data_IF_559912169916
#
_entry.id   IF_559912169916
#
_cell.length_a   1.000
_cell.length_b   1.000
_cell.length_c   1.000
_cell.angle_alpha   90.00
_cell.angle_beta   90.00
_cell.angle_gamma   90.00
#
_symmetry.space_group_name_H-M   'P 1'
#
loop_
_entity.id
_entity.type
_entity.pdbx_description
1 polymer ?
#
# COMPACT_ATOMS: atom_id res chain seq x y z
N UNK A 1 10.36 -10.87 18.45
CA UNK A 1 9.04 -11.12 18.01
C UNK A 1 8.63 -12.20 18.51
N UNK A 2 9.43 -12.92 18.40
CA UNK A 2 8.53 -14.13 19.47
C UNK A 2 8.37 -13.90 20.56
N UNK A 3 9.20 -13.15 21.36
CA UNK A 3 8.84 -12.64 23.01
C UNK A 3 7.47 -12.36 23.06
N UNK A 4 7.15 -11.73 21.94
CA UNK A 4 6.11 -11.12 21.90
C UNK A 4 4.35 -12.31 21.96
N UNK A 5 4.88 -12.87 20.67
CA UNK A 5 3.47 -13.82 20.63
C UNK A 5 4.56 -15.28 20.82
N UNK A 6 4.18 -15.57 21.85
CA UNK A 6 4.83 -16.86 22.23
C UNK A 6 3.77 -18.29 22.07
N UNK A 7 2.76 -18.20 22.21
CA UNK A 7 2.05 -19.67 21.69
C UNK A 7 2.19 -19.58 19.94
N UNK A 8 1.88 -20.75 19.35
CA UNK A 8 1.61 -21.21 18.45
C UNK A 8 0.33 -20.64 17.80
N UNK A 9 -0.28 -20.83 18.92
CA UNK A 9 -1.77 -19.98 18.54
C UNK A 9 -1.56 -18.93 18.36
N UNK A 10 -1.24 -18.42 19.20
CA UNK A 10 -1.06 -16.58 18.60
C UNK A 10 -0.50 -16.21 17.60
N UNK A 11 1.23 -16.78 16.95
CA UNK A 11 1.36 -16.65 16.10
C UNK A 11 0.68 -16.92 14.76
N UNK A 12 -0.54 -18.39 14.91
CA UNK A 12 -1.06 -18.52 13.69
C UNK A 12 -2.41 -17.59 13.21
N UNK A 13 -2.67 -16.76 14.25
CA UNK A 13 -3.91 -15.98 14.62
C UNK A 13 -2.86 -14.69 13.69
N UNK A 14 -2.16 -13.78 14.10
CA UNK A 14 -1.69 -13.25 13.42
C UNK A 14 -0.99 -13.18 12.26
N UNK A 15 -0.67 -14.75 11.80
CA UNK A 15 -0.19 -14.78 10.43
C UNK A 15 -1.47 -14.66 9.52
N UNK A 16 -2.88 -14.75 10.01
CA UNK A 16 -4.06 -14.19 9.33
C UNK A 16 -4.63 -12.76 9.31
N UNK A 17 -4.00 -12.14 10.71
CA UNK A 17 -3.77 -10.80 10.82
C UNK A 17 -3.19 -9.83 9.58
N UNK A 18 -1.94 -10.48 9.38
CA UNK A 18 -0.63 -9.86 8.71
C UNK A 18 -1.10 -9.98 7.20
N UNK A 19 -2.24 -11.49 6.53
CA UNK A 19 -2.02 -11.40 5.40
C UNK A 19 -3.48 -10.21 5.10
N UNK A 20 -4.26 -10.00 5.88
CA UNK A 20 -5.21 -8.86 5.87
C UNK A 20 -4.40 -7.79 5.63
N UNK A 21 -3.79 -7.28 6.26
CA UNK A 21 -2.95 -6.14 6.45
C UNK A 21 -2.79 -5.72 5.22
N UNK A 22 -1.71 -6.83 4.87
CA UNK A 22 -0.96 -6.94 3.88
C UNK A 22 -1.61 -6.59 2.11
N UNK A 23 -2.95 -7.24 2.26
CA UNK A 23 -3.71 -7.59 1.16
C UNK A 23 -4.51 -5.64 0.94
N UNK A 24 -4.44 -5.10 2.47
CA UNK A 24 -5.09 -3.96 2.93
C UNK A 24 -4.05 -2.24 1.73
N UNK A 25 -2.40 -2.99 2.52
CA UNK A 25 -2.09 -1.88 2.00
C UNK A 25 -1.90 -2.04 0.60
N UNK A 26 -1.71 -3.67 -0.31
CA UNK A 26 -2.09 -3.90 -1.71
C UNK A 26 -3.26 -2.63 -2.29
N UNK A 27 -3.79 -2.97 -1.81
CA UNK A 27 -4.82 -2.31 -2.41
C UNK A 27 -5.02 -0.84 -2.43
N UNK A 28 -4.49 -0.14 -1.31
CA UNK A 28 -4.30 1.37 -1.14
C UNK A 28 -2.41 1.91 -1.62
N UNK A 29 -1.97 1.11 -2.44
CA UNK A 29 -0.87 1.13 -3.30
C UNK A 29 0.42 1.61 -2.17
N UNK A 30 0.36 0.96 -1.83
CA UNK A 30 1.33 1.15 -0.30
C UNK A 30 2.50 0.28 -0.68
N UNK A 31 2.21 -0.95 -1.14
CA UNK A 31 3.21 -2.16 -1.69
C UNK A 31 2.57 -2.73 -3.02
N UNK A 32 3.46 -2.77 -3.62
CA UNK A 32 3.48 -3.60 -5.08
C UNK A 32 3.25 -5.36 -4.74
N UNK A 33 2.35 -5.89 -5.95
CA UNK A 33 2.31 -7.52 -5.34
C UNK A 33 3.29 -7.62 -6.05
N UNK A 34 3.10 -8.86 -6.30
CA UNK A 34 4.38 -10.22 -6.68
C UNK A 34 5.02 -10.18 -7.82
N UNK A 35 4.06 -9.15 -8.75
CA UNK A 35 4.76 -8.87 -10.17
C UNK A 35 5.20 -7.53 -10.48
N UNK A 36 5.26 -6.43 -8.93
CA UNK A 36 5.64 -5.71 -9.03
C UNK A 36 4.40 -4.49 -9.73
N UNK A 37 3.62 -5.21 -9.55
CA UNK A 37 2.20 -3.86 -9.82
C UNK A 37 1.56 -3.21 -8.20
N UNK A 38 1.33 -1.82 -8.92
CA UNK A 38 0.62 -1.54 -7.67
C UNK A 38 -0.88 -1.31 -7.85
N UNK A 39 -1.63 -1.73 -6.85
CA UNK A 39 -3.23 -1.63 -7.18
C UNK A 39 -3.53 -0.55 -6.05
N UNK A 40 -4.88 -0.35 -6.54
CA UNK A 40 -5.65 0.82 -5.67
C UNK A 40 -7.15 0.34 -6.00
N UNK A 41 -7.55 -0.02 -4.71
CA UNK A 41 -8.83 -0.82 -4.77
C UNK A 41 -9.24 -0.59 -3.38
N UNK A 42 -10.18 1.03 -3.35
CA UNK A 42 -10.74 1.37 -1.84
C UNK A 42 -11.96 0.07 -1.78
N UNK A 43 -12.83 -0.50 -2.25
CA UNK A 43 -13.45 -1.43 -2.30
C UNK A 43 -12.94 -2.53 -1.31
N UNK A 44 -11.98 -2.87 -2.07
CA UNK A 44 -11.33 -4.43 -1.63
C UNK A 44 -10.39 -3.90 -0.24
N UNK A 45 -9.66 -2.76 -0.13
CA UNK A 45 -9.09 -2.24 0.96
C UNK A 45 -9.95 -2.04 2.18
N UNK A 46 -11.35 -2.00 2.13
CA UNK A 46 -12.31 -1.60 3.11
C UNK A 46 -12.78 -3.03 3.55
N UNK A 47 -13.00 -3.58 2.76
CA UNK A 47 -13.63 -4.87 2.98
C UNK A 47 -12.67 -5.65 3.95
N UNK A 48 -11.16 -5.40 3.46
CA UNK A 48 -10.59 -6.22 4.71
C UNK A 48 -10.35 -5.57 5.63
N UNK A 49 -10.53 -4.34 5.63
CA UNK A 49 -10.28 -3.65 6.74
C UNK A 49 -11.57 -3.98 8.05
N UNK A 50 -12.74 -4.02 7.25
CA UNK A 50 -13.91 -4.68 8.08
C UNK A 50 -13.90 -5.58 8.49
N UNK A 51 -13.07 -6.41 8.01
CA UNK A 51 -12.57 -8.03 8.22
C UNK A 51 -11.75 -8.13 9.86
N UNK A 52 -11.25 -7.37 9.77
CA UNK A 52 -9.99 -7.26 10.73
C UNK A 52 -10.80 -6.48 12.15
N UNK A 53 -11.66 -5.72 11.53
CA UNK A 53 -12.31 -5.19 13.02
C UNK A 53 -13.48 -5.78 13.25
N UNK A 54 -13.82 -6.93 11.97
CA UNK A 54 -15.05 -7.86 12.94
C UNK A 54 -14.17 -8.71 13.57
N UNK A 55 -12.82 -9.31 13.29
CA UNK A 55 -12.09 -10.27 14.34
C UNK A 55 -11.62 -9.38 15.24
N UNK A 56 -11.70 -8.18 15.41
CA UNK A 56 -11.28 -7.73 17.03
C UNK A 56 -12.26 -7.62 17.90
N UNK A 57 -13.11 -7.50 17.24
CA UNK A 57 -14.70 -7.30 17.69
C UNK A 57 -15.35 -8.94 18.68
N UNK A 58 -14.67 -9.57 17.50
CA UNK A 58 -15.30 -11.04 17.57
C UNK A 58 -14.36 -11.93 18.73
N UNK A 59 -13.09 -11.55 18.99
CA UNK A 59 -12.00 -11.99 19.64
C UNK A 59 -11.79 -11.11 21.16
N UNK A 60 -13.00 -10.70 21.22
CA UNK A 60 -13.01 -9.42 22.30
C UNK A 60 -12.69 -10.45 23.55
N UNK A 61 -12.04 -10.16 24.56
CA UNK A 61 -12.21 -10.76 25.92
C UNK A 61 -11.75 -12.81 25.95
N UNK A 62 -10.80 -12.86 24.59
CA UNK A 62 -10.18 -13.94 24.17
C UNK A 62 -8.92 -13.86 24.13
N UNK A 63 -8.33 -12.09 23.50
CA UNK A 63 -6.83 -12.47 23.36
C UNK A 63 -6.15 -11.63 24.64
N UNK A 64 -4.54 -12.45 24.81
CA UNK A 64 -3.86 -11.72 25.71
C UNK A 64 -3.92 -10.33 25.58
N UNK A 65 -3.10 -9.55 26.39
CA UNK A 65 -3.55 -8.63 26.28
C UNK A 65 -2.49 -7.58 25.40
N UNK A 66 -1.08 -8.55 24.97
CA UNK A 66 -0.62 -8.15 23.77
C UNK A 66 -1.69 -8.19 22.51
N UNK A 67 -1.79 -9.39 22.33
CA UNK A 67 -2.77 -9.57 21.31
C UNK A 67 -3.08 -8.56 21.11
N UNK A 68 -4.35 -8.06 22.07
CA UNK A 68 -5.37 -7.55 21.66
C UNK A 68 -5.07 -5.78 21.57
N UNK A 69 -3.44 -5.24 22.07
CA UNK A 69 -2.89 -4.25 21.29
C UNK A 69 -2.75 -3.87 20.77
N UNK A 70 -1.90 -5.15 20.14
CA UNK A 70 -1.68 -5.11 18.77
C UNK A 70 -2.10 -5.56 17.43
N UNK A 71 -3.38 -5.71 17.89
CA UNK A 71 -4.33 -6.22 16.66
C UNK A 71 -5.23 -4.41 16.63
N UNK A 72 -5.88 -4.28 17.78
CA UNK A 72 -6.44 -2.89 17.67
C UNK A 72 -4.94 -1.86 17.20
N UNK A 73 -4.08 -1.92 17.41
CA UNK A 73 -2.79 -0.98 16.69
C UNK A 73 -2.82 -0.77 15.42
N UNK A 74 -3.05 -2.33 14.73
CA UNK A 74 -2.98 -2.77 13.01
C UNK A 74 -4.38 -2.17 12.44
N UNK A 75 -5.34 -2.40 13.25
CA UNK A 75 -6.59 -1.82 12.59
C UNK A 75 -6.65 0.02 13.06
N UNK A 76 -6.45 0.30 14.11
CA UNK A 76 -6.67 1.61 13.83
C UNK A 76 -5.44 2.25 12.61
N UNK A 77 -4.20 1.61 12.54
CA UNK A 77 -3.26 2.55 11.21
C UNK A 77 -3.94 1.97 10.28
N UNK A 78 -4.35 1.18 9.86
CA UNK A 78 -4.99 0.76 8.41
C UNK A 78 -6.24 1.61 7.95
N UNK A 79 -6.70 1.93 9.11
CA UNK A 79 -8.40 3.00 8.96
C UNK A 79 -7.71 4.28 8.59
N UNK A 80 -6.06 4.59 9.20
CA UNK A 80 -5.87 6.29 8.89
C UNK A 80 -5.43 6.26 7.47
N UNK A 81 -4.66 4.68 7.27
CA UNK A 81 -4.14 4.68 5.43
C UNK A 81 -4.99 5.28 4.70
N UNK A 82 -6.24 4.10 5.06
CA UNK A 82 -7.48 4.67 4.20
C UNK A 82 -8.28 5.64 3.69
N UNK A 83 -8.06 6.38 4.94
CA UNK A 83 -8.66 7.67 4.71
C UNK A 83 -7.84 8.62 4.06
N UNK A 84 -6.39 8.27 4.23
CA UNK A 84 -5.03 9.20 3.67
C UNK A 84 -5.52 8.73 1.78
N UNK A 85 -5.59 7.23 1.49
CA UNK A 85 -5.33 6.41 0.59
C UNK A 85 -5.72 7.51 -0.79
N UNK A 86 -6.51 8.35 -0.92
CA UNK A 86 -6.94 8.83 -2.23
C UNK A 86 -6.10 10.20 -2.28
N UNK A 87 -5.49 11.03 -1.33
CA UNK A 87 -4.57 11.78 -1.55
C UNK A 87 -3.50 11.13 -2.23
N UNK A 88 -3.10 10.28 -1.19
CA UNK A 88 -1.47 9.36 -1.97
C UNK A 88 -1.96 8.78 -3.44
N UNK A 89 -3.20 8.30 -3.74
CA UNK A 89 -3.03 7.76 -4.64
C UNK A 89 -3.11 8.90 -6.05
N UNK A 90 -3.47 9.85 -5.54
CA UNK A 90 -3.09 11.37 -6.50
C UNK A 90 -2.10 11.80 -6.63
N UNK A 91 -0.93 11.71 -5.37
CA UNK A 91 0.63 12.25 -5.30
C UNK A 91 1.06 10.34 -6.41
N UNK A 92 0.68 9.41 -6.43
CA UNK A 92 1.44 8.37 -7.37
C UNK A 92 1.39 8.58 -8.32
N UNK A 93 0.05 8.93 -9.19
CA UNK A 93 -0.69 9.15 -10.79
C UNK A 93 0.22 10.47 -11.57
N UNK A 94 0.44 11.62 -10.36
CA UNK A 94 1.30 12.71 -11.10
C UNK A 94 2.32 12.22 -10.82
N UNK A 95 3.22 11.43 -9.94
CA UNK A 95 4.50 10.89 -10.00
C UNK A 95 5.16 10.74 -11.37
N UNK A 96 3.92 9.55 -11.64
CA UNK A 96 3.71 8.84 -12.38
C UNK A 96 3.92 9.23 -13.76
N UNK A 97 2.67 10.22 -14.20
CA UNK A 97 2.92 10.71 -15.43
C UNK A 97 3.85 11.55 -15.59
N UNK A 98 4.73 12.46 -14.38
CA UNK A 98 6.01 12.75 -14.33
C UNK A 98 6.88 12.07 -15.24
N UNK A 99 7.47 11.17 -15.12
CA UNK A 99 8.00 10.44 -14.95
C UNK A 99 8.22 9.61 -16.95
N UNK A 100 6.85 9.49 -17.06
CA UNK A 100 6.06 8.69 -17.93
C UNK A 100 6.72 9.94 -19.32
N UNK A 101 6.48 11.36 -19.22
CA UNK A 101 6.58 12.26 -19.80
C UNK A 101 8.34 12.22 -19.69
N UNK A 102 8.85 12.31 -19.06
CA UNK A 102 10.50 12.07 -18.75
C UNK A 102 10.78 10.97 -19.50
N UNK A 103 10.23 10.20 -20.32
CA UNK A 103 11.39 9.12 -20.83
C UNK A 103 10.65 9.22 -22.07
N UNK A 104 9.10 9.88 -22.30
CA UNK A 104 9.37 10.18 -23.61
C UNK A 104 10.29 10.78 -24.33
N UNK A 105 10.46 12.41 -22.74
CA UNK A 105 11.80 13.12 -24.09
C UNK A 105 12.93 12.23 -24.09
N UNK A 106 13.34 11.21 -23.20
CA UNK A 106 14.56 10.43 -23.70
C UNK A 106 14.69 9.83 -24.78
N UNK A 107 13.39 9.19 -24.43
CA UNK A 107 13.56 7.78 -26.30
C UNK A 107 12.59 8.59 -27.10
N UNK A 108 11.98 9.43 -26.88
CA UNK A 108 11.45 9.88 -28.40
C UNK A 108 12.00 11.60 -29.02
N UNK A 109 12.88 11.42 -29.29
CA UNK A 109 13.69 12.93 -29.60
C UNK A 109 13.14 14.10 -30.60
N UNK A 110 12.01 12.94 -31.23
CA UNK A 110 11.45 13.94 -31.95
C UNK A 110 10.52 15.05 -31.29
N UNK A 111 9.79 14.53 -29.91
CA UNK A 111 9.10 15.19 -29.35
C UNK A 111 9.82 16.62 -28.39
N UNK A 112 11.39 16.12 -28.59
CA UNK A 112 11.54 17.00 -27.24
C UNK A 112 12.04 18.49 -27.66
N UNK A 113 11.97 19.01 -26.75
CA UNK A 113 12.35 20.86 -27.19
C UNK A 113 13.79 20.84 -27.72
N UNK A 114 14.79 20.12 -27.28
CA UNK A 114 15.75 20.32 -27.54
C UNK A 114 16.12 19.18 -29.05
N UNK A 115 15.22 18.88 -29.61
CA UNK A 115 15.71 18.81 -30.82
C UNK A 115 16.32 20.15 -31.32
N UNK A 116 15.69 21.15 -31.30
CA UNK A 116 16.47 22.26 -31.80
C UNK A 116 17.95 22.64 -31.12
N UNK A 117 18.23 22.24 -30.05
CA UNK A 117 19.65 22.83 -29.52
C UNK A 117 20.66 22.09 -30.74
N UNK A 118 20.59 20.82 -31.22
CA UNK A 118 21.43 20.15 -31.94
C UNK A 118 21.38 20.16 -32.88
N UNK A 119 20.68 20.48 -33.29
CA UNK A 119 20.17 21.17 -34.92
C UNK A 119 21.00 22.20 -35.24
N UNK A 120 21.23 22.13 -34.63
CA UNK A 120 21.49 22.99 -34.80
C UNK A 120 22.36 23.27 -35.28
N UNK A 121 22.41 22.55 -34.91
CA UNK A 121 23.09 22.73 -35.18
C UNK A 121 23.37 22.79 -35.83
N UNK A 122 22.77 22.71 -36.48
CA UNK A 122 22.91 22.62 -37.05
C UNK A 122 22.99 23.65 -37.10
N UNK A 123 22.51 23.86 -36.79
CA UNK A 123 22.18 24.19 -36.81
C UNK A 123 22.34 25.00 -37.32
#
# INVERSE_FOLDING_TARGET
>A
MDDILQSEESQRFFSLIHMLQRSTMMHLCLISDEAGMIHFNMGEAKAAIDLLDTLESRTKGNLEEVEETMLRGIVSELKMLFVRAPERQKEIETEMKRQEALKETFTSPKTAPSDTLIDDEEE
#
